data_IF_687541119239
#
_entry.id   IF_687541119239
#
_cell.length_a   1.000
_cell.length_b   1.000
_cell.length_c   1.000
_cell.angle_alpha   90.00
_cell.angle_beta   90.00
_cell.angle_gamma   90.00
#
_symmetry.space_group_name_H-M   'P 1'
#
loop_
_entity.id
_entity.type
_entity.pdbx_description
1 polymer ?
#
# COMPACT_ATOMS: atom_id res chain seq x y z
N UNK A 1 1.83 20.49 32.21
CA UNK A 1 2.30 19.31 32.14
C UNK A 1 1.21 18.82 30.20
N UNK A 2 2.50 18.64 29.04
CA UNK A 2 1.62 18.23 28.46
C UNK A 2 1.60 16.72 28.18
N UNK A 3 0.79 15.87 27.67
CA UNK A 3 0.82 14.25 27.08
C UNK A 3 1.62 14.08 26.10
N UNK A 4 2.32 13.23 26.29
CA UNK A 4 3.04 12.68 25.03
C UNK A 4 1.72 11.96 24.11
N UNK A 5 1.52 13.11 23.15
CA UNK A 5 0.98 12.03 21.83
C UNK A 5 1.73 11.66 21.20
N UNK A 6 1.38 10.17 21.70
CA UNK A 6 1.71 9.30 21.25
C UNK A 6 1.24 8.86 19.82
N UNK A 7 2.03 9.78 18.74
CA UNK A 7 1.78 9.67 17.46
C UNK A 7 1.87 7.75 17.02
N UNK A 8 1.10 7.40 16.86
CA UNK A 8 1.13 6.09 16.46
C UNK A 8 1.26 5.45 15.34
N UNK A 9 2.70 5.26 14.41
CA UNK A 9 2.94 4.90 13.35
C UNK A 9 2.40 4.38 13.13
N UNK A 10 0.98 4.26 12.39
CA UNK A 10 0.26 2.62 11.56
C UNK A 10 1.19 3.03 10.52
N UNK A 11 1.16 1.94 9.94
CA UNK A 11 1.84 1.71 8.79
C UNK A 11 0.96 2.29 7.56
N UNK A 12 1.05 2.94 6.58
CA UNK A 12 -0.15 3.40 5.26
C UNK A 12 -0.59 2.19 5.01
N UNK A 13 -2.14 2.56 4.97
CA UNK A 13 -3.48 1.40 4.37
C UNK A 13 -2.59 1.44 2.99
N UNK A 14 -2.64 0.09 2.15
CA UNK A 14 -2.94 -0.13 0.89
C UNK A 14 -3.81 0.82 0.22
N UNK A 15 -2.72 1.57 -0.51
CA UNK A 15 -3.66 2.38 -1.38
C UNK A 15 -4.14 1.84 -2.76
N UNK A 16 -4.85 1.44 -3.23
CA UNK A 16 -5.72 1.01 -4.44
C UNK A 16 -5.89 1.93 -5.06
N UNK A 17 -5.41 2.09 -6.38
CA UNK A 17 -5.31 3.39 -7.91
C UNK A 17 -6.12 2.62 -8.41
N UNK A 18 -7.24 2.44 -9.30
CA UNK A 18 -8.00 1.57 -10.13
C UNK A 18 -8.18 2.38 -11.34
N UNK A 19 -7.47 2.10 -12.75
CA UNK A 19 -7.76 3.11 -13.75
C UNK A 19 -8.46 1.67 -15.08
N UNK A 20 -9.25 2.61 -15.13
CA UNK A 20 -10.49 1.93 -16.45
C UNK A 20 -9.76 2.39 -17.42
N UNK A 21 -9.13 1.47 -18.14
CA UNK A 21 -9.27 1.87 -20.10
C UNK A 21 -9.98 0.88 -20.50
N UNK A 22 -11.03 1.37 -21.38
CA UNK A 22 -11.81 -0.20 -21.75
C UNK A 22 -12.31 -1.36 -22.32
N UNK A 23 -11.32 -2.05 -22.07
CA UNK A 23 -10.91 -3.42 -22.06
C UNK A 23 -9.80 -4.20 -20.94
N UNK A 24 -9.25 -3.03 -20.77
CA UNK A 24 -8.13 -4.08 -19.56
C UNK A 24 -8.36 -2.93 -18.01
N UNK A 25 -8.68 -4.03 -16.54
CA UNK A 25 -8.21 -3.08 -15.20
C UNK A 25 -7.15 -3.00 -15.16
N UNK A 26 -6.16 -2.52 -15.59
CA UNK A 26 -4.99 -2.57 -14.75
C UNK A 26 -4.90 -2.12 -13.24
N UNK A 27 -5.12 -3.30 -12.56
CA UNK A 27 -5.01 -3.03 -10.89
C UNK A 27 -3.32 -3.01 -10.41
N UNK A 28 -2.67 -1.52 -10.26
CA UNK A 28 -1.38 -1.86 -9.11
C UNK A 28 -1.63 -2.05 -7.82
N UNK A 29 -0.97 -2.94 -6.99
CA UNK A 29 -1.04 -3.67 -6.18
C UNK A 29 0.31 -3.09 -5.08
N UNK A 30 0.48 -2.47 -4.58
CA UNK A 30 1.71 -2.57 -4.06
C UNK A 30 1.35 -2.89 -2.17
N UNK A 31 2.36 -3.71 -2.21
CA UNK A 31 2.33 -4.34 -0.70
C UNK A 31 3.26 -3.74 -0.17
N UNK A 32 3.27 -3.48 1.56
CA UNK A 32 4.26 -2.91 2.31
C UNK A 32 4.34 -3.64 3.41
N UNK A 33 6.04 -4.54 3.86
CA UNK A 33 5.55 -5.17 4.81
C UNK A 33 7.43 -4.16 5.39
N UNK A 34 6.42 -4.22 6.91
CA UNK A 34 7.54 -3.99 7.79
C UNK A 34 8.03 -5.18 8.90
N UNK A 35 9.14 -5.25 8.80
CA UNK A 35 9.56 -6.22 9.33
C UNK A 35 10.21 -5.72 11.12
N UNK A 36 10.50 -6.19 12.57
CA UNK A 36 10.41 -5.91 13.70
C UNK A 36 11.95 -5.01 13.99
N UNK A 37 12.53 -5.63 12.92
CA UNK A 37 13.61 -4.44 12.70
C UNK A 37 13.64 -3.49 12.41
N UNK A 38 12.47 -3.08 11.74
CA UNK A 38 12.46 -1.90 10.94
C UNK A 38 12.89 -2.08 9.56
N UNK A 39 12.92 -3.02 9.48
CA UNK A 39 13.07 -3.52 7.89
C UNK A 39 11.89 -3.00 6.94
N UNK A 40 11.93 -2.01 6.01
CA UNK A 40 10.75 -2.06 5.17
C UNK A 40 10.92 -2.36 3.78
N UNK A 41 10.49 -3.52 3.12
CA UNK A 41 9.92 -4.40 2.28
C UNK A 41 9.08 -3.82 1.47
N UNK A 42 9.17 -3.16 -0.19
CA UNK A 42 7.95 -2.78 -0.81
C UNK A 42 8.39 -3.51 -1.97
N UNK A 43 7.20 -4.20 -2.63
CA UNK A 43 6.52 -4.69 -3.60
C UNK A 43 5.33 -4.49 -4.08
N UNK A 44 5.56 -3.69 -5.84
CA UNK A 44 4.69 -3.31 -6.36
C UNK A 44 4.35 -4.69 -7.50
N UNK A 45 2.97 -4.94 -7.47
CA UNK A 45 2.65 -5.83 -8.83
C UNK A 45 1.87 -4.84 -9.81
N UNK A 46 1.71 -5.15 -11.42
CA UNK A 46 0.73 -4.76 -11.87
C UNK A 46 -0.23 -6.20 -12.33
N UNK A 47 -1.57 -6.24 -12.04
CA UNK A 47 -2.35 -7.23 -12.33
C UNK A 47 -3.79 -6.62 -13.53
N UNK A 48 -3.44 -7.00 -14.68
CA UNK A 48 -4.36 -6.47 -15.47
C UNK A 48 -5.04 -8.14 -15.24
N UNK A 49 -6.41 -7.63 -15.30
CA UNK A 49 -7.44 -8.75 -15.43
C UNK A 49 -8.38 -8.06 -17.02
N UNK A 50 -7.89 -9.58 -18.15
CA UNK A 50 -8.70 -9.11 -19.24
C UNK A 50 -10.29 -9.68 -18.92
N UNK A 51 -10.80 -8.52 -19.18
CA UNK A 51 -12.49 -9.08 -19.20
C UNK A 51 -12.92 -10.01 -20.24
#
# INVERSE_FOLDING_TARGET
MAQPNTEQDFPPLPQYRQSKTSNQTWVNVTTTRTDPDGTTTQRSQIISKRS
#
